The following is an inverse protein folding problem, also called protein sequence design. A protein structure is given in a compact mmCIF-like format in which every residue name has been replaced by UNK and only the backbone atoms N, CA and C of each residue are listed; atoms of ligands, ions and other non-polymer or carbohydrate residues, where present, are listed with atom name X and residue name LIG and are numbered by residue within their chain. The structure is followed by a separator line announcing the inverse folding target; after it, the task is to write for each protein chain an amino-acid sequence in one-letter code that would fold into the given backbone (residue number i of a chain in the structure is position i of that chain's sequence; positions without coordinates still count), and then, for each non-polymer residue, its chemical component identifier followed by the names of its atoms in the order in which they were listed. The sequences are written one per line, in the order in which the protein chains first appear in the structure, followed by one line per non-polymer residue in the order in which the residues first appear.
data_IF_443515655125
#
_entry.id   IF_443515655125
#
_cell.length_a   1.000
_cell.length_b   1.000
_cell.length_c   1.000
_cell.angle_alpha   90.00
_cell.angle_beta   90.00
_cell.angle_gamma   90.00
#
_symmetry.space_group_name_H-M   'P 1'
#
loop_
_entity.id
_entity.type
_entity.pdbx_description
1 polymer ?
#
# COMPACT_ATOMS: atom_id res chain seq x y z
N UNK A 1 10.59 -15.67 11.42
CA UNK A 1 9.55 -14.16 10.21
C UNK A 1 9.93 -12.71 10.69
N UNK A 2 10.63 -12.27 9.88
CA UNK A 2 10.78 -10.95 9.82
C UNK A 2 9.36 -10.45 10.26
N UNK A 3 8.84 -9.83 10.96
CA UNK A 3 7.51 -9.22 11.19
C UNK A 3 7.73 -7.90 10.20
N UNK A 4 6.62 -7.58 9.27
CA UNK A 4 6.39 -6.84 8.31
C UNK A 4 6.30 -5.20 9.14
N UNK A 5 7.02 -4.21 8.55
CA UNK A 5 6.55 -3.12 9.41
C UNK A 5 5.26 -2.40 8.55
N UNK A 6 4.43 -2.78 9.41
CA UNK A 6 3.20 -2.49 8.13
C UNK A 6 1.95 -0.65 8.67
N UNK A 7 3.15 -0.42 9.63
CA UNK A 7 2.90 0.93 9.97
C UNK A 7 1.59 1.37 10.84
N UNK A 8 1.10 0.15 11.23
CA UNK A 8 -0.69 -0.11 11.69
C UNK A 8 -1.66 0.35 10.98
N UNK A 9 -2.83 0.64 11.48
CA UNK A 9 -4.30 0.72 10.71
C UNK A 9 -4.34 1.94 10.20
N UNK A 10 -4.41 2.05 8.44
CA UNK A 10 -4.56 2.91 7.82
C UNK A 10 -5.52 4.35 8.17
N UNK A 11 -6.39 3.76 8.44
CA UNK A 11 -7.97 4.57 9.47
C UNK A 11 -7.78 4.78 10.52
N UNK A 12 -7.19 4.93 11.97
CA UNK A 12 -7.55 4.54 12.75
C UNK A 12 -8.67 4.96 13.55
N UNK A 13 -9.47 4.10 13.64
CA UNK A 13 -10.80 4.28 14.26
C UNK A 13 -10.80 3.82 16.02
N UNK A 14 -10.71 5.03 17.18
CA UNK A 14 -11.05 5.17 18.16
C UNK A 14 -12.42 4.72 18.34
N UNK A 15 -12.51 3.08 19.19
CA UNK A 15 -13.11 2.58 19.74
C UNK A 15 -13.20 2.33 21.14
N UNK A 16 -14.05 3.18 21.70
CA UNK A 16 -13.88 2.77 23.26
C UNK A 16 -14.62 1.75 23.42
N UNK A 17 -13.56 0.48 23.44
CA UNK A 17 -13.99 -0.13 24.58
C UNK A 17 -13.44 -1.84 24.27
N UNK A 18 -13.23 -1.65 22.72
CA UNK A 18 -12.45 -3.27 22.17
C UNK A 18 -11.70 -2.98 20.92
N UNK A 19 -10.70 -2.22 20.40
CA UNK A 19 -10.46 -2.29 19.02
C UNK A 19 -9.87 -4.01 18.86
N UNK A 20 -11.03 -4.69 18.32
CA UNK A 20 -11.08 -5.75 17.32
C UNK A 20 -9.58 -5.51 16.60
N UNK A 21 -8.96 -6.39 16.64
CA UNK A 21 -8.33 -6.38 15.32
C UNK A 21 -8.29 -6.13 13.50
N UNK A 22 -9.81 -7.64 13.72
CA UNK A 22 -10.36 -7.12 12.54
C UNK A 22 -11.06 -6.29 12.21
N UNK A 23 -11.54 -5.04 12.89
CA UNK A 23 -11.95 -4.11 12.43
C UNK A 23 -11.20 -2.92 12.09
N UNK A 24 -9.90 -3.23 11.83
CA UNK A 24 -8.67 -2.25 11.56
C UNK A 24 -8.94 -2.27 9.92
N UNK A 25 -9.64 -3.27 9.43
CA UNK A 25 -9.33 -3.12 8.09
C UNK A 25 -7.96 -3.01 7.50
N UNK A 26 -7.65 -2.08 6.63
CA UNK A 26 -6.25 -2.23 6.10
C UNK A 26 -4.78 -1.68 6.67
N UNK A 27 -3.84 -1.78 6.05
CA UNK A 27 -2.75 -1.51 7.13
C UNK A 27 -2.54 -0.20 6.28
N UNK A 28 -1.88 0.79 6.97
CA UNK A 28 -0.76 2.26 6.21
C UNK A 28 -0.31 1.44 5.04
N UNK A 29 0.45 0.66 5.03
CA UNK A 29 1.51 0.03 4.10
C UNK A 29 0.46 -0.59 2.55
N UNK A 30 -0.84 -1.16 3.08
CA UNK A 30 -1.39 -1.45 2.20
C UNK A 30 -2.19 -0.02 1.31
N UNK A 31 -2.49 0.71 2.07
CA UNK A 31 -2.92 2.08 1.85
C UNK A 31 -1.95 2.56 0.85
N UNK A 32 -0.80 2.86 1.28
CA UNK A 32 0.74 3.79 0.48
C UNK A 32 0.96 2.83 -0.69
N UNK A 33 0.66 0.90 -0.82
CA UNK A 33 1.20 0.51 -1.74
C UNK A 33 0.01 0.82 -2.87
N UNK A 34 -1.71 0.75 -2.85
CA UNK A 34 -2.99 1.22 -3.46
C UNK A 34 -2.93 2.84 -4.09
N UNK A 35 -2.57 3.87 -2.77
CA UNK A 35 -2.19 5.14 -3.85
C UNK A 35 -0.97 4.74 -4.71
N UNK A 36 0.29 3.98 -4.55
CA UNK A 36 1.58 4.23 -5.43
C UNK A 36 0.66 3.46 -6.47
N UNK A 37 0.19 2.75 -6.43
CA UNK A 37 -0.49 1.33 -7.75
C UNK A 37 -1.30 2.58 -8.26
N UNK A 38 -2.70 3.17 -7.91
CA UNK A 38 -2.93 3.91 -8.52
C UNK A 38 -2.53 5.10 -9.25
N UNK A 39 -1.68 5.82 -8.65
CA UNK A 39 -0.80 7.16 -9.39
C UNK A 39 -0.12 6.71 -10.92
N UNK A 40 0.08 5.30 -10.46
CA UNK A 40 1.01 4.50 -11.36
C UNK A 40 0.27 4.00 -12.71
N UNK A 41 -1.00 3.30 -12.49
CA UNK A 41 -1.71 2.88 -13.36
C UNK A 41 -2.45 3.80 -14.29
N UNK A 42 -2.55 5.33 -13.31
CA UNK A 42 -3.43 6.28 -14.25
C UNK A 42 -2.36 7.32 -14.82
N UNK A 43 -0.80 6.73 -14.97
CA UNK A 43 0.16 7.35 -15.44
C UNK A 43 0.06 6.89 -17.21
N UNK A 44 -0.70 5.62 -17.40
CA UNK A 44 -0.44 4.69 -18.57
C UNK A 44 -1.24 5.34 -19.90
N UNK A 45 -0.79 5.49 -20.93
CA UNK A 45 -1.53 6.17 -22.35
C UNK A 45 -1.98 5.26 -23.12
N UNK A 46 -2.95 5.98 -23.91
CA UNK A 46 -3.69 5.26 -25.04
C UNK A 46 -3.26 4.29 -25.82
N UNK A 47 -1.51 4.18 -26.31
CA UNK A 47 -0.70 3.07 -26.58
C UNK A 47 -0.57 2.46 -25.84
N UNK A 48 -0.44 2.22 -24.22
CA UNK A 48 0.07 1.07 -23.32
C UNK A 48 -0.92 0.57 -22.86
N UNK A 49 -0.63 -1.45 -22.97
CA UNK A 49 -0.80 -1.81 -22.34
C UNK A 49 -1.36 -1.74 -20.81
N UNK A 50 -2.63 -1.92 -20.42
CA UNK A 50 -2.23 -2.49 -18.80
C UNK A 50 -1.62 -3.41 -18.43
N UNK A 51 -1.30 -2.94 -16.78
CA UNK A 51 -0.07 -4.41 -16.92
C UNK A 51 -0.60 -5.76 -16.65
N UNK A 52 -2.32 -6.16 -16.19
CA UNK A 52 -2.58 -7.31 -16.39
C UNK A 52 -2.71 -7.78 -17.20
N UNK A 53 -3.06 -6.93 -18.69
CA UNK A 53 -2.39 -7.58 -20.06
C UNK A 53 -1.36 -7.61 -20.82
N UNK A 54 -0.40 -7.17 -20.36
CA UNK A 54 1.06 -7.21 -20.29
C UNK A 54 1.86 -8.35 -19.63
N UNK A 55 0.92 -8.85 -18.94
CA UNK A 55 1.83 -9.54 -17.86
C UNK A 55 2.51 -9.37 -16.55
N UNK A 56 2.53 -8.07 -16.60
CA UNK A 56 3.60 -7.07 -15.36
C UNK A 56 2.90 -6.71 -14.15
N UNK A 57 1.61 -7.39 -14.17
CA UNK A 57 1.04 -6.90 -12.52
C UNK A 57 1.42 -7.15 -11.51
N UNK A 58 2.79 -8.37 -10.76
CA UNK A 58 3.48 -8.91 -10.40
C UNK A 58 4.21 -7.73 -10.25
N UNK A 59 5.30 -6.90 -11.08
CA UNK A 59 5.90 -5.62 -11.18
C UNK A 59 5.47 -4.66 -10.09
N UNK A 60 4.00 -3.96 -10.30
CA UNK A 60 3.65 -3.37 -10.45
C UNK A 60 3.55 -3.32 -8.76
N UNK A 61 2.71 -4.40 -8.60
CA UNK A 61 2.48 -4.38 -7.21
C UNK A 61 3.43 -4.61 -6.16
N UNK A 62 4.83 -5.19 -6.45
CA UNK A 62 6.02 -5.49 -5.97
C UNK A 62 6.42 -3.89 -5.77
N UNK A 63 6.70 -2.92 -6.95
CA UNK A 63 6.72 -1.57 -6.61
C UNK A 63 5.83 -0.69 -6.20
N UNK A 64 4.95 -0.86 -6.06
CA UNK A 64 4.09 -0.18 -5.09
C UNK A 64 4.09 -0.12 -3.95
N UNK A 65 4.52 -1.44 -3.19
CA UNK A 65 5.06 -1.85 -1.97
C UNK A 65 6.54 -1.68 -1.47
N UNK A 66 7.43 -1.09 -2.70
CA UNK A 66 8.51 -0.57 -1.93
C UNK A 66 8.34 0.72 -1.95
N UNK A 67 7.54 1.31 -2.11
CA UNK A 67 6.98 2.66 -2.88
C UNK A 67 6.53 2.85 -1.13
N UNK A 68 5.32 2.31 -0.38
CA UNK A 68 4.78 2.22 1.03
C UNK A 68 6.44 1.81 1.98
N UNK A 69 7.02 0.86 1.11
CA UNK A 69 7.94 0.97 2.53
C UNK A 69 8.87 1.83 2.62
N UNK A 70 9.48 2.19 1.78
CA UNK A 70 10.14 3.79 1.65
C UNK A 70 9.00 5.11 2.12
N UNK A 71 8.03 4.74 2.30
CA UNK A 71 7.14 6.18 2.93
C UNK A 71 7.07 6.00 4.30
N UNK A 72 7.23 4.38 4.96
CA UNK A 72 7.05 4.06 6.32
C UNK A 72 8.46 4.50 6.62
N UNK A 73 9.55 3.90 6.20
CA UNK A 73 11.04 4.63 6.80
C UNK A 73 11.24 6.13 6.58
N UNK A 74 10.72 7.03 6.06
CA UNK A 74 10.79 7.96 5.79
C UNK A 74 9.84 8.78 7.01
N UNK A 75 8.49 8.59 7.50
CA UNK A 75 7.88 8.68 8.32
C UNK A 75 8.75 8.30 9.91
N UNK A 76 9.35 6.97 10.16
CA UNK A 76 10.24 6.77 11.33
C UNK A 76 11.03 7.14 11.21
N UNK A 77 12.20 7.91 10.33
CA UNK A 77 13.06 8.55 10.52
C UNK A 77 12.84 10.39 11.06
N UNK A 78 12.10 10.74 11.60
CA UNK A 78 11.66 11.98 11.91
C UNK A 78 11.47 11.60 13.25
#
# INVERSE_FOLDING_TARGET
MSTINDGGPAFPALYEGSTRPDAMGMTLRDYFAAKAMHGWLSSYGPDDKHPVAAGDADSVAQRAYAMADAMLAARGAQ
#
